data_IF_894435123246
#
_entry.id   IF_894435123246
#
_cell.length_a   1.000
_cell.length_b   1.000
_cell.length_c   1.000
_cell.angle_alpha   90.00
_cell.angle_beta   90.00
_cell.angle_gamma   90.00
#
_symmetry.space_group_name_H-M   'P 1'
#
loop_
_entity.id
_entity.type
_entity.pdbx_description
1 polymer ?
#
# COMPACT_ATOMS: atom_id res chain seq x y z
N UNK A 1 -41.31 -1.30 4.23
CA UNK A 1 -41.01 -0.17 5.07
C UNK A 1 -39.47 0.51 4.66
N UNK A 2 -38.84 1.17 4.12
CA UNK A 2 -37.58 1.23 4.23
C UNK A 2 -37.49 1.99 5.64
N UNK A 3 -36.39 2.13 6.42
CA UNK A 3 -36.12 2.72 7.55
C UNK A 3 -34.51 3.74 7.67
N UNK A 4 -34.97 4.89 6.97
CA UNK A 4 -33.42 5.19 6.87
C UNK A 4 -32.88 6.06 8.69
N UNK A 5 -31.38 5.62 8.54
CA UNK A 5 -31.17 5.35 10.16
C UNK A 5 -30.28 7.01 10.08
N UNK A 6 -29.69 7.31 9.04
CA UNK A 6 -28.89 8.82 8.87
C UNK A 6 -29.14 8.99 7.72
N UNK A 7 -28.96 9.79 6.77
CA UNK A 7 -28.31 10.77 5.84
C UNK A 7 -26.92 10.88 5.82
N UNK A 8 -26.21 10.30 4.47
CA UNK A 8 -24.99 10.88 4.01
C UNK A 8 -25.09 11.28 2.65
N UNK A 9 -23.87 11.92 2.70
CA UNK A 9 -23.83 12.63 1.18
C UNK A 9 -22.49 11.82 0.70
N UNK A 10 -22.58 12.17 -1.02
CA UNK A 10 -21.24 11.35 -1.52
C UNK A 10 -20.86 12.61 -2.08
N UNK A 11 -19.52 12.49 -3.18
CA UNK A 11 -18.52 13.52 -3.79
C UNK A 11 -19.42 14.52 -4.67
N UNK A 12 -20.57 13.98 -5.21
CA UNK A 12 -21.37 14.12 -6.41
C UNK A 12 -22.56 15.55 -5.44
N UNK A 13 -22.91 15.02 -4.34
CA UNK A 13 -23.92 16.13 -3.42
C UNK A 13 -22.65 17.36 -2.95
N UNK A 14 -22.05 17.15 -3.01
CA UNK A 14 -20.87 18.50 -2.61
C UNK A 14 -19.71 18.98 -3.21
N UNK A 15 -19.36 20.04 -3.01
CA UNK A 15 -18.24 21.43 -3.43
C UNK A 15 -17.67 21.51 -2.37
N UNK A 16 -16.20 21.53 -2.57
CA UNK A 16 -15.16 22.19 -1.75
C UNK A 16 -15.14 23.33 -2.09
N UNK A 17 -15.39 24.23 -0.90
CA UNK A 17 -15.07 25.46 -0.73
C UNK A 17 -13.62 25.96 -0.86
N UNK A 18 -13.20 26.81 -1.94
CA UNK A 18 -12.04 27.40 -1.63
C UNK A 18 -11.17 28.06 -0.74
N UNK A 19 -10.24 27.86 -0.47
CA UNK A 19 -9.60 28.68 1.02
C UNK A 19 -8.43 29.55 0.05
N UNK A 20 -8.04 30.60 0.89
CA UNK A 20 -7.29 31.65 0.64
C UNK A 20 -5.67 30.87 0.59
N UNK A 21 -5.04 30.87 -0.13
CA UNK A 21 -3.39 30.52 -0.90
C UNK A 21 -2.60 31.27 -1.16
N UNK A 22 -1.42 30.99 -0.87
CA UNK A 22 -0.19 31.65 -0.75
C UNK A 22 0.95 30.74 -1.90
N UNK A 23 0.47 29.43 -1.74
CA UNK A 23 1.50 28.79 -2.13
C UNK A 23 1.04 28.47 -3.91
N UNK A 24 1.95 28.10 -4.36
CA UNK A 24 2.20 27.45 -5.84
C UNK A 24 1.96 25.95 -5.63
N UNK A 25 1.41 25.27 -6.82
CA UNK A 25 1.06 23.96 -6.58
C UNK A 25 2.09 23.43 -6.80
N UNK A 26 3.13 23.69 -7.15
CA UNK A 26 4.58 22.60 -7.22
C UNK A 26 5.17 23.25 -6.02
N UNK A 27 4.88 23.92 -5.11
CA UNK A 27 5.58 24.42 -4.09
C UNK A 27 5.16 23.25 -2.49
N UNK A 28 3.86 22.82 -2.99
CA UNK A 28 3.17 22.12 -2.04
C UNK A 28 3.67 20.95 -1.76
N UNK A 29 3.63 20.90 -0.12
CA UNK A 29 4.54 19.51 0.28
C UNK A 29 3.07 18.71 0.77
N UNK A 30 3.57 17.54 -0.01
CA UNK A 30 2.22 16.68 0.43
C UNK A 30 2.74 15.35 1.57
N UNK A 31 3.32 15.98 2.24
CA UNK A 31 3.90 14.94 3.31
C UNK A 31 2.51 14.70 4.07
N UNK A 32 2.14 13.73 4.50
CA UNK A 32 1.20 13.67 5.40
C UNK A 32 1.22 12.82 6.57
N UNK A 33 0.27 12.58 7.75
CA UNK A 33 -0.09 11.27 8.65
C UNK A 33 -0.75 11.09 8.92
N UNK A 34 -0.84 9.69 8.64
CA UNK A 34 -1.90 8.40 7.77
C UNK A 34 -2.34 7.86 10.00
N UNK A 35 -1.14 7.63 11.00
CA UNK A 35 -1.42 7.28 12.21
C UNK A 35 -0.57 8.30 12.74
N UNK A 36 -0.45 7.98 14.21
CA UNK A 36 0.14 8.26 15.23
C UNK A 36 1.62 8.72 14.74
N UNK A 37 2.36 6.58 13.90
CA UNK A 37 3.65 6.53 13.87
C UNK A 37 3.47 6.33 12.76
N UNK A 38 2.90 6.57 11.47
CA UNK A 38 3.15 6.56 10.44
C UNK A 38 2.74 7.67 9.25
N UNK A 39 3.89 8.17 9.13
CA UNK A 39 3.72 9.37 8.21
C UNK A 39 4.21 8.86 6.16
N UNK A 40 3.41 9.13 5.33
CA UNK A 40 3.47 9.30 4.07
C UNK A 40 3.47 10.29 3.24
N UNK A 41 4.50 10.32 2.08
CA UNK A 41 5.39 11.63 1.23
C UNK A 41 4.29 11.77 0.28
N UNK A 42 3.49 11.23 0.29
CA UNK A 42 2.12 11.38 -0.84
C UNK A 42 0.92 10.99 0.07
N UNK A 43 -0.36 11.62 0.52
CA UNK A 43 -1.43 10.97 0.73
C UNK A 43 -2.08 10.09 -0.14
N UNK A 44 -1.69 9.24 -0.45
CA UNK A 44 -2.11 7.96 -1.19
C UNK A 44 -2.47 6.39 -0.71
N UNK A 45 -4.01 5.88 -0.42
CA UNK A 45 -3.80 4.88 0.46
C UNK A 45 -4.66 3.70 -0.76
N UNK A 46 -3.95 2.57 -0.96
CA UNK A 46 -4.45 2.00 -1.71
C UNK A 46 -5.52 0.91 -0.83
N UNK A 47 -6.80 0.70 -1.99
CA UNK A 47 -7.34 0.13 -1.03
C UNK A 47 -7.65 -1.71 -0.70
N UNK A 48 -7.76 -2.27 0.32
CA UNK A 48 -7.72 -3.65 0.71
C UNK A 48 -8.89 -4.31 0.36
N UNK A 49 -9.14 -4.58 -1.18
CA UNK A 49 -9.92 -5.13 -2.06
C UNK A 49 -9.02 -6.76 -2.91
N UNK A 50 -9.85 -7.20 -2.97
CA UNK A 50 -9.22 -8.49 -3.89
C UNK A 50 -8.78 -8.15 -5.13
N UNK A 51 -8.10 -8.93 -5.46
CA UNK A 51 -7.52 -8.64 -7.11
C UNK A 51 -7.02 -7.17 -7.21
N UNK A 52 -7.13 -6.00 -5.81
CA UNK A 52 -6.43 -4.54 -5.99
C UNK A 52 -4.75 -4.47 -5.59
N UNK A 53 -5.04 -4.78 -4.47
CA UNK A 53 -3.47 -4.68 -3.24
C UNK A 53 -3.25 -5.55 -3.42
N UNK A 54 -2.11 -6.31 -3.72
CA UNK A 54 -1.38 -7.38 -3.37
C UNK A 54 -0.06 -7.16 -3.17
N UNK A 55 1.16 -7.65 -3.76
CA UNK A 55 2.56 -6.96 -2.97
C UNK A 55 2.73 -6.53 -4.49
N UNK A 56 2.21 -6.35 -5.71
CA UNK A 56 2.83 -5.55 -6.63
C UNK A 56 2.36 -4.00 -6.38
N UNK A 57 1.32 -3.89 -6.24
CA UNK A 57 0.63 -2.52 -5.66
C UNK A 57 1.34 -1.98 -4.82
N UNK A 58 1.53 -2.82 -3.89
CA UNK A 58 2.16 -2.47 -2.31
C UNK A 58 3.33 -1.82 -2.65
N UNK A 59 4.06 -2.74 -3.60
CA UNK A 59 5.33 -2.22 -3.71
C UNK A 59 5.42 -0.39 -4.97
N UNK A 60 4.78 -0.82 -5.75
CA UNK A 60 4.49 0.44 -6.29
C UNK A 60 4.05 1.56 -5.68
N UNK A 61 3.27 1.38 -5.19
CA UNK A 61 2.26 2.92 -3.71
C UNK A 61 3.52 3.01 -3.00
N UNK A 62 4.43 2.27 -2.22
CA UNK A 62 5.53 2.49 -1.62
C UNK A 62 6.62 3.49 -2.30
N UNK A 63 7.15 2.80 -3.48
CA UNK A 63 8.21 3.54 -4.14
C UNK A 63 7.41 5.14 -4.44
N UNK A 64 6.05 5.67 -4.60
CA UNK A 64 5.58 6.48 -4.86
C UNK A 64 5.38 7.41 -3.76
N UNK A 65 5.85 6.86 -2.46
CA UNK A 65 5.63 7.29 -0.93
C UNK A 65 4.01 7.36 -0.38
N UNK A 66 3.52 6.89 -1.29
CA UNK A 66 2.15 5.85 -0.78
C UNK A 66 2.65 5.00 0.35
N UNK A 67 1.00 4.50 0.39
CA UNK A 67 0.72 3.01 1.22
C UNK A 67 -0.38 2.14 0.77
N UNK A 68 0.47 0.77 0.50
CA UNK A 68 -0.70 -0.34 0.27
C UNK A 68 -1.51 -1.39 1.40
N UNK A 69 -2.14 -1.50 1.40
CA UNK A 69 -3.24 -1.97 2.28
C UNK A 69 -3.72 -3.20 1.36
N UNK A 70 -3.30 -4.83 1.92
CA UNK A 70 -2.82 -5.89 1.74
C UNK A 70 -4.49 -6.13 2.24
N UNK A 71 -5.31 -6.84 0.51
CA UNK A 71 -6.50 -7.51 1.18
C UNK A 71 -6.23 -9.05 1.71
N UNK A 72 -7.31 -9.29 2.85
CA UNK A 72 -7.74 -10.57 3.41
C UNK A 72 -8.26 -11.86 2.72
N UNK A 73 -8.45 -11.67 1.23
CA UNK A 73 -9.13 -13.09 0.89
C UNK A 73 -8.11 -13.91 0.70
N UNK A 74 -7.41 -14.10 1.68
CA UNK A 74 -6.12 -15.22 0.78
C UNK A 74 -6.14 -15.97 2.40
N UNK A 75 -5.45 -16.96 2.68
CA UNK A 75 -4.51 -17.98 3.86
C UNK A 75 -3.93 -17.11 3.86
N UNK A 76 -3.70 -16.81 5.56
CA UNK A 76 -2.59 -16.56 6.36
C UNK A 76 -1.33 -16.84 6.09
N UNK A 77 -1.17 -18.02 5.29
CA UNK A 77 0.18 -18.09 5.11
C UNK A 77 0.55 -16.97 3.38
N UNK A 78 -0.83 -17.47 2.52
CA UNK A 78 -0.47 -16.77 1.20
C UNK A 78 -0.24 -14.89 1.50
N UNK A 79 -1.10 -14.37 3.00
CA UNK A 79 -0.70 -12.84 2.83
C UNK A 79 0.26 -12.58 3.70
N UNK A 80 0.48 -13.33 4.93
CA UNK A 80 1.86 -13.18 5.25
C UNK A 80 3.43 -13.07 4.08
N UNK A 81 2.71 -13.95 3.10
CA UNK A 81 4.16 -14.21 1.65
C UNK A 81 4.05 -12.93 0.95
N UNK A 82 2.89 -12.32 0.51
CA UNK A 82 2.57 -11.28 -0.04
C UNK A 82 3.30 -10.35 0.60
N UNK A 83 2.87 -9.72 2.37
CA UNK A 83 3.76 -8.84 3.03
C UNK A 83 5.25 -9.10 2.93
N UNK A 84 5.46 -10.34 3.46
CA UNK A 84 6.97 -10.62 2.73
C UNK A 84 7.90 -10.37 1.53
N UNK A 85 7.32 -9.79 0.61
CA UNK A 85 7.87 -9.93 -0.64
C UNK A 85 7.62 -7.75 -0.51
N UNK A 86 6.54 -7.70 -0.18
CA UNK A 86 6.94 -6.52 -0.13
C UNK A 86 8.16 -5.44 0.76
N UNK A 87 8.08 -5.64 2.10
CA UNK A 87 9.36 -5.71 2.71
C UNK A 87 10.57 -5.98 2.37
N UNK A 88 10.45 -7.56 1.61
CA UNK A 88 12.31 -7.63 1.01
C UNK A 88 12.51 -6.61 -0.12
N UNK A 89 11.70 -6.56 -1.05
CA UNK A 89 11.99 -5.53 -1.80
C UNK A 89 12.54 -4.04 -1.42
N UNK A 90 11.66 -3.09 -0.21
CA UNK A 90 12.17 -1.97 0.60
C UNK A 90 13.56 -2.27 1.41
N UNK A 91 14.02 -3.39 1.60
CA UNK A 91 14.86 -3.47 2.23
C UNK A 91 16.01 -3.49 1.90
N UNK A 92 16.25 -3.58 0.08
CA UNK A 92 17.52 -3.58 -0.54
C UNK A 92 18.53 -4.29 -0.25
N UNK A 93 18.14 -5.28 1.20
CA UNK A 93 18.66 -6.49 1.96
C UNK A 93 18.27 -7.53 1.65
N UNK A 94 18.84 -8.62 0.92
CA UNK A 94 18.14 -10.10 1.30
C UNK A 94 18.25 -10.32 3.02
N UNK A 95 17.19 -10.04 3.42
CA UNK A 95 17.14 -10.56 4.84
C UNK A 95 16.61 -12.22 4.48
N UNK A 96 17.35 -13.05 4.60
CA UNK A 96 17.12 -14.85 4.68
C UNK A 96 17.12 -14.93 3.21
N UNK A 97 18.48 -14.92 2.01
CA UNK A 97 18.54 -15.11 1.13
C UNK A 97 18.65 -16.82 0.94
N UNK A 98 17.69 -16.71 -0.20
CA UNK A 98 18.09 -18.77 -0.65
C UNK A 98 19.72 -18.74 -0.99
N UNK A 99 19.68 -19.96 -0.04
CA UNK A 99 21.13 -20.25 -0.36
C UNK A 99 21.51 -21.86 -0.86
N UNK A 100 22.05 -21.79 -1.64
CA UNK A 100 22.82 -23.26 -2.42
C UNK A 100 23.86 -23.13 -2.19
N UNK A 101 23.87 -24.73 -1.46
CA UNK A 101 25.29 -25.16 -1.43
C UNK A 101 26.06 -25.32 -2.76
N UNK A 102 27.52 -25.00 -2.98
CA UNK A 102 28.25 -24.72 -4.08
C UNK A 102 28.36 -25.96 -4.62
N UNK A 103 27.89 -27.03 -4.45
CA UNK A 103 27.74 -28.34 -4.96
C UNK A 103 26.49 -29.00 -5.60
N UNK A 104 25.18 -28.13 -5.27
CA UNK A 104 23.72 -28.24 -5.21
C UNK A 104 23.67 -28.38 -6.93
N UNK A 105 23.22 -29.51 -7.73
CA UNK A 105 22.73 -29.43 -9.34
C UNK A 105 21.48 -28.93 -9.09
N UNK A 106 21.74 -28.10 -10.31
CA UNK A 106 20.74 -26.62 -11.02
C UNK A 106 19.07 -26.80 -11.03
N UNK A 107 19.13 -28.46 -10.76
CA UNK A 107 17.37 -28.88 -10.60
C UNK A 107 16.81 -28.41 -8.87
N UNK A 108 17.61 -27.99 -7.97
CA UNK A 108 17.38 -27.83 -6.73
C UNK A 108 16.48 -26.06 -6.73
N UNK A 109 16.61 -25.63 -7.61
CA UNK A 109 16.42 -23.97 -7.76
C UNK A 109 15.30 -23.76 -8.05
N UNK A 110 14.12 -24.33 -8.60
CA UNK A 110 12.49 -23.99 -9.23
C UNK A 110 11.91 -24.92 -7.59
N UNK A 111 11.48 -23.90 -7.00
CA UNK A 111 10.54 -23.56 -5.97
C UNK A 111 10.23 -22.02 -5.66
#
# INVERSE_FOLDING_TARGET
MLRISQEALTFDDILLVPGYSEVLPNEVSLKTRLTRGIELNIPLVSAAMDTVTEARLAIAMAQEGGIGIIHKNMTIEQQAGEVRKVKKFEAGVVKDPITIEADAPCVTCST
#
